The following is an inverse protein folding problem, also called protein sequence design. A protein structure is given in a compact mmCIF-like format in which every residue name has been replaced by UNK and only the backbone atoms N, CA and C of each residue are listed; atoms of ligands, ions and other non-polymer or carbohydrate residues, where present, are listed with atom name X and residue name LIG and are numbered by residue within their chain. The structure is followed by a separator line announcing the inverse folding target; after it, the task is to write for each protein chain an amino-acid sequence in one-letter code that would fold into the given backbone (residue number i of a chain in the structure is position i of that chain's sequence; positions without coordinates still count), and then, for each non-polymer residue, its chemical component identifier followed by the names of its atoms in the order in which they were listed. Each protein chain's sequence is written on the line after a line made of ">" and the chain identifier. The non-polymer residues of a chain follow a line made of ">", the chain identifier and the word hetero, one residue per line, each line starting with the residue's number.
data_IF_647563251916
#
_entry.id   IF_647563251916
#
_cell.length_a   1.000
_cell.length_b   1.000
_cell.length_c   1.000
_cell.angle_alpha   90.00
_cell.angle_beta   90.00
_cell.angle_gamma   90.00
#
_symmetry.space_group_name_H-M   'P 1'
#
loop_
_entity.id
_entity.type
_entity.pdbx_description
1 polymer ?
#
# COMPACT_ATOMS: atom_id res chain seq x y z
N UNK A 1 12.57 12.05 -9.78
CA UNK A 1 11.56 12.73 -9.91
C UNK A 1 10.40 12.70 -9.73
N UNK A 2 9.23 11.56 -9.63
CA UNK A 2 8.12 11.31 -9.17
C UNK A 2 7.53 11.49 -8.00
N UNK A 3 8.20 11.08 -7.02
CA UNK A 3 7.87 11.68 -5.52
C UNK A 3 8.23 12.90 -4.75
N UNK A 4 8.67 14.07 -5.40
CA UNK A 4 9.32 15.50 -5.50
C UNK A 4 7.52 16.42 -6.19
N UNK A 5 7.51 15.79 -6.88
CA UNK A 5 6.28 15.91 -7.78
C UNK A 5 5.12 15.78 -7.32
N UNK A 6 4.89 13.99 -6.30
CA UNK A 6 3.46 14.06 -5.81
C UNK A 6 3.65 15.15 -4.56
N UNK A 7 4.80 14.70 -3.82
CA UNK A 7 4.95 15.88 -2.38
C UNK A 7 4.07 17.60 -3.18
N UNK A 8 4.99 18.12 -4.15
CA UNK A 8 4.52 18.89 -4.69
C UNK A 8 3.00 19.57 -4.93
N UNK A 9 2.27 18.39 -5.64
CA UNK A 9 1.03 18.07 -6.14
C UNK A 9 0.28 18.42 -5.11
N UNK A 10 0.67 17.49 -3.53
CA UNK A 10 -0.48 17.33 -2.64
C UNK A 10 -0.15 18.15 -1.55
N UNK A 11 0.88 19.21 -1.75
CA UNK A 11 0.75 20.48 -1.02
C UNK A 11 0.57 21.48 -1.60
N UNK A 12 0.25 22.01 -3.34
CA UNK A 12 -0.91 22.63 -4.26
C UNK A 12 -2.31 22.43 -3.56
N UNK A 13 -2.35 20.86 -3.79
CA UNK A 13 -4.03 20.38 -3.60
C UNK A 13 -4.51 20.75 -2.41
N UNK A 14 -3.75 20.87 -0.91
CA UNK A 14 -4.03 21.35 0.44
C UNK A 14 -4.12 22.99 0.37
N UNK A 15 -2.93 23.29 -0.48
CA UNK A 15 -3.10 25.16 -0.19
C UNK A 15 -4.36 25.49 -1.41
N UNK A 16 -4.85 24.27 -2.11
CA UNK A 16 -6.58 24.75 -2.77
C UNK A 16 -7.65 24.58 -2.58
N UNK A 17 -7.57 23.76 -1.10
CA UNK A 17 -8.67 23.14 -0.44
C UNK A 17 -9.28 21.76 -0.72
N UNK A 18 -8.24 21.23 -1.74
CA UNK A 18 -8.59 19.73 -2.62
C UNK A 18 -8.73 18.70 -1.84
N UNK A 19 -7.93 18.80 -0.76
CA UNK A 19 -7.01 17.98 0.13
C UNK A 19 -7.80 18.51 1.38
N UNK A 20 -8.97 17.25 1.95
CA UNK A 20 -9.67 18.04 3.12
C UNK A 20 -11.17 17.50 2.96
N UNK A 21 -12.23 17.91 4.01
CA UNK A 21 -13.51 18.19 3.39
C UNK A 21 -13.40 20.03 2.87
N UNK A 22 -14.26 19.66 1.50
CA UNK A 22 -14.23 21.01 0.71
C UNK A 22 -15.42 21.74 1.63
N UNK A 23 -15.95 21.44 2.48
CA UNK A 23 -16.75 22.36 3.09
C UNK A 23 -15.97 22.60 4.40
N UNK A 24 -14.81 22.83 4.76
CA UNK A 24 -13.90 23.05 6.06
C UNK A 24 -13.21 24.37 5.37
N UNK A 25 -12.88 25.96 5.77
CA UNK A 25 -12.05 26.45 5.32
C UNK A 25 -10.99 26.32 6.41
N UNK A 26 -9.36 27.08 6.27
CA UNK A 26 -8.44 26.80 7.04
C UNK A 26 -8.76 27.20 8.29
N UNK A 27 -9.35 28.35 8.67
CA UNK A 27 -9.51 28.63 9.81
C UNK A 27 -10.56 28.00 10.60
N UNK A 28 -11.96 27.02 10.09
CA UNK A 28 -12.06 26.30 10.57
C UNK A 28 -11.22 25.40 11.33
N UNK A 29 -10.24 24.86 10.34
CA UNK A 29 -9.26 23.72 10.83
C UNK A 29 -8.10 24.08 11.99
N UNK A 30 -8.37 25.36 12.02
CA UNK A 30 -7.55 25.81 13.18
C UNK A 30 -7.73 26.19 14.40
N UNK A 31 -9.29 26.03 14.64
CA UNK A 31 -10.33 25.84 15.87
C UNK A 31 -10.65 24.61 16.25
N UNK A 32 -10.04 23.21 15.30
CA UNK A 32 -10.16 22.00 16.20
C UNK A 32 -9.25 21.78 17.16
N UNK A 33 -9.73 21.03 18.07
CA UNK A 33 -9.36 20.97 19.27
C UNK A 33 -7.99 19.45 18.62
N UNK A 34 -6.83 20.01 18.86
CA UNK A 34 -6.02 19.25 18.89
C UNK A 34 -5.87 17.60 19.06
N UNK A 35 -6.46 17.21 20.14
CA UNK A 35 -6.98 15.72 19.89
C UNK A 35 -7.98 15.36 19.58
N UNK A 36 -8.88 16.24 19.09
CA UNK A 36 -9.69 15.94 17.96
C UNK A 36 -9.30 15.43 16.80
N UNK A 37 -8.35 16.14 16.15
CA UNK A 37 -7.39 16.35 14.83
C UNK A 37 -6.97 15.02 15.34
N UNK A 38 -6.10 14.38 15.86
CA UNK A 38 -5.08 13.33 15.96
C UNK A 38 -6.16 12.00 15.95
N UNK A 39 -7.95 12.29 16.84
CA UNK A 39 -8.32 11.12 17.08
C UNK A 39 -8.78 10.44 15.50
N UNK A 40 -9.36 11.96 14.23
CA UNK A 40 -10.38 12.06 13.12
C UNK A 40 -8.97 11.27 12.39
N UNK A 41 -7.41 11.64 12.46
CA UNK A 41 -6.46 10.94 11.74
C UNK A 41 -6.28 9.79 11.49
N UNK A 42 -6.13 9.15 13.12
CA UNK A 42 -6.19 7.84 13.42
C UNK A 42 -7.29 6.98 12.95
N UNK A 43 -8.81 7.33 13.23
CA UNK A 43 -9.79 6.67 12.41
C UNK A 43 -9.84 6.93 10.54
N UNK A 44 -9.23 7.63 10.04
CA UNK A 44 -9.02 7.48 8.83
C UNK A 44 -7.62 6.64 8.33
N UNK A 45 -6.96 6.50 9.52
CA UNK A 45 -5.62 5.48 8.70
C UNK A 45 -6.42 4.28 9.00
N UNK A 46 -7.32 3.74 10.27
CA UNK A 46 -7.68 2.88 10.40
C UNK A 46 -8.90 2.33 9.22
N UNK A 47 -9.62 3.05 8.64
CA UNK A 47 -10.60 2.97 7.54
C UNK A 47 -9.55 2.63 6.42
N UNK A 48 -9.00 3.21 6.51
CA UNK A 48 -7.70 3.15 5.31
C UNK A 48 -7.09 1.94 5.18
N UNK A 49 -6.82 1.39 6.32
CA UNK A 49 -6.30 0.20 6.48
C UNK A 49 -7.30 -1.29 5.97
N UNK A 50 -8.32 -0.67 6.90
CA UNK A 50 -9.73 -1.74 6.71
C UNK A 50 -9.75 -2.19 5.30
N UNK A 51 -10.11 -0.89 4.75
CA UNK A 51 -10.35 -0.72 2.64
C UNK A 51 -9.30 -1.67 2.08
N UNK A 52 -7.87 -1.37 2.34
CA UNK A 52 -6.60 -2.19 1.61
C UNK A 52 -6.62 -3.91 2.08
N UNK A 53 -7.36 -4.02 3.19
CA UNK A 53 -7.18 -5.12 3.75
C UNK A 53 -7.74 -6.28 3.21
N UNK A 54 -9.28 -5.35 3.33
CA UNK A 54 -10.79 -6.03 2.01
C UNK A 54 -10.31 -6.22 0.85
N UNK A 55 -9.78 -5.03 0.11
CA UNK A 55 -9.37 -5.50 -1.26
C UNK A 55 -8.06 -6.55 -1.76
N UNK A 56 -7.43 -6.72 -0.49
CA UNK A 56 -6.39 -7.84 -0.46
C UNK A 56 -7.21 -8.83 -0.59
N UNK A 57 -7.69 -9.23 0.41
CA UNK A 57 -8.82 -10.40 0.97
C UNK A 57 -9.42 -10.46 -0.54
N UNK A 58 -10.07 -10.04 -1.26
CA UNK A 58 -10.63 -10.33 -2.54
C UNK A 58 -10.02 -10.36 -3.75
N UNK A 59 -8.83 -9.65 -4.08
CA UNK A 59 -7.65 -10.00 -5.17
C UNK A 59 -7.17 -11.33 -4.77
N UNK A 60 -6.85 -11.75 -3.58
CA UNK A 60 -6.08 -13.09 -2.95
C UNK A 60 -7.32 -14.08 -2.63
N UNK A 61 -8.84 -13.97 -2.63
CA UNK A 61 -9.77 -15.26 -2.14
C UNK A 61 -9.47 -15.17 -0.43
N UNK A 62 -8.18 -14.65 -0.36
CA UNK A 62 -8.47 -15.22 1.49
C UNK A 62 -9.66 -14.50 2.32
N UNK A 63 -9.96 -15.61 3.46
CA UNK A 63 -10.84 -15.09 4.12
C UNK A 63 -10.18 -14.43 5.40
N UNK A 64 -8.97 -13.78 5.61
CA UNK A 64 -8.54 -13.61 6.83
C UNK A 64 -7.13 -12.65 6.48
N UNK A 65 -6.36 -12.05 7.52
CA UNK A 65 -4.46 -11.83 6.77
C UNK A 65 -3.69 -12.13 7.22
N UNK A 66 -3.65 -13.23 8.02
CA UNK A 66 -2.89 -14.12 8.36
C UNK A 66 -3.35 -15.18 9.64
N UNK A 67 -2.36 -16.44 9.13
CA UNK A 67 -2.90 -17.60 10.25
C UNK A 67 -2.30 -17.40 11.98
N UNK A 68 -3.04 -17.96 12.78
CA UNK A 68 -2.86 -18.00 13.90
C UNK A 68 -1.54 -17.88 14.23
N UNK A 69 -0.76 -18.78 13.86
CA UNK A 69 0.95 -19.26 13.77
C UNK A 69 1.84 -18.32 13.67
N UNK A 70 1.08 -17.61 12.48
CA UNK A 70 2.11 -16.77 11.34
C UNK A 70 2.35 -15.59 12.45
N UNK A 71 4.25 -15.33 12.47
CA UNK A 71 5.05 -14.79 12.83
C UNK A 71 4.26 -12.99 12.34
N UNK A 72 4.40 -11.85 12.77
CA UNK A 72 4.11 -10.59 12.48
C UNK A 72 4.96 -10.10 11.54
N UNK A 73 5.74 -10.46 10.76
CA UNK A 73 6.50 -10.61 9.46
C UNK A 73 6.34 -10.98 8.49
N UNK A 74 7.13 -11.07 7.08
CA UNK A 74 7.17 -11.37 6.05
C UNK A 74 7.66 -12.96 5.92
N UNK A 75 6.56 -13.79 4.83
CA UNK A 75 6.89 -14.93 4.87
C UNK A 75 8.35 -14.90 4.01
N UNK A 76 9.38 -15.47 4.46
CA UNK A 76 10.91 -15.53 4.28
C UNK A 76 10.59 -16.47 2.77
N UNK A 77 9.90 -18.13 2.69
CA UNK A 77 9.63 -18.12 1.66
C UNK A 77 9.05 -18.05 0.62
N UNK A 78 8.48 -16.42 0.73
CA UNK A 78 8.24 -15.59 -0.48
C UNK A 78 9.02 -14.73 -0.85
N UNK A 79 10.18 -14.60 -0.01
CA UNK A 79 11.11 -13.49 -0.61
C UNK A 79 12.09 -14.52 -1.29
N UNK A 80 12.37 -13.48 -2.74
CA UNK A 80 12.71 -13.92 -4.20
C UNK A 80 14.28 -12.80 -4.08
N UNK A 81 15.43 -13.37 -3.86
CA UNK A 81 16.92 -13.25 -3.84
C UNK A 81 16.94 -12.44 -5.39
N UNK A 82 17.46 -11.24 -5.02
CA UNK A 82 17.47 -10.78 -6.43
C UNK A 82 19.10 -11.23 -7.48
N UNK A 83 19.83 -11.48 -6.72
CA UNK A 83 20.80 -11.87 -7.28
C UNK A 83 20.74 -13.63 -8.03
N UNK A 84 20.90 -14.43 -7.29
CA UNK A 84 20.11 -15.65 -7.73
C UNK A 84 18.79 -16.13 -7.91
N UNK A 85 18.22 -15.33 -7.95
CA UNK A 85 16.29 -15.37 -8.01
C UNK A 85 15.74 -16.47 -8.06
N UNK A 86 16.18 -17.22 -6.52
CA UNK A 86 15.37 -18.48 -5.64
C UNK A 86 14.61 -17.78 -4.69
N UNK A 87 13.51 -18.71 -4.39
CA UNK A 87 12.96 -18.15 -3.43
C UNK A 87 13.17 -18.82 -1.55
N UNK A 88 13.47 -17.90 -0.52
CA UNK A 88 13.80 -18.43 0.40
C UNK A 88 14.70 -17.87 1.23
N UNK A 89 15.32 -16.73 0.65
CA UNK A 89 16.82 -16.09 1.32
C UNK A 89 17.12 -14.37 0.67
N UNK A 90 17.79 -13.73 1.44
CA UNK A 90 18.73 -12.72 0.99
C UNK A 90 19.63 -12.86 -0.01
N UNK A 91 19.93 -11.78 -0.64
CA UNK A 91 21.19 -11.66 -1.84
C UNK A 91 22.24 -11.93 -0.60
N UNK A 92 22.45 -11.06 1.15
CA UNK A 92 23.49 -11.00 1.31
C UNK A 92 23.64 -12.74 2.56
N UNK A 93 22.40 -13.77 2.01
CA UNK A 93 22.57 -14.79 3.03
C UNK A 93 23.29 -15.95 2.22
N UNK A 94 23.94 -16.04 0.70
CA UNK A 94 24.62 -16.84 -0.39
C UNK A 94 25.41 -16.05 -0.92
N UNK A 95 26.58 -16.86 -1.12
CA UNK A 95 28.22 -16.59 -2.03
C UNK A 95 27.59 -17.71 -2.60
N UNK A 96 27.58 -17.22 -4.07
CA UNK A 96 28.23 -17.45 -5.29
C UNK A 96 27.49 -18.89 -6.42
N UNK A 97 26.43 -17.81 -6.58
CA UNK A 97 25.50 -18.46 -8.09
C UNK A 97 25.05 -17.29 -8.29
N UNK A 98 24.94 -16.48 -9.51
CA UNK A 98 24.37 -15.61 -10.37
C UNK A 98 23.27 -16.71 -11.15
N UNK A 99 22.11 -16.01 -11.57
CA UNK A 99 21.08 -16.85 -11.95
C UNK A 99 21.14 -15.63 -13.59
N UNK A 100 20.70 -16.33 -14.85
CA UNK A 100 20.45 -15.26 -15.85
C UNK A 100 19.71 -14.14 -15.39
N UNK A 101 20.15 -13.00 -15.98
CA UNK A 101 19.28 -11.52 -15.90
C UNK A 101 18.29 -11.71 -16.08
N UNK A 102 17.63 -12.38 -17.37
CA UNK A 102 16.57 -12.10 -18.45
C UNK A 102 15.20 -12.81 -17.67
N UNK A 103 15.60 -13.35 -16.49
CA UNK A 103 14.53 -13.65 -15.73
C UNK A 103 13.71 -13.01 -14.68
N UNK A 104 12.70 -12.54 -14.69
CA UNK A 104 12.05 -11.35 -13.51
C UNK A 104 11.67 -12.64 -12.45
N UNK A 105 12.31 -12.84 -11.08
CA UNK A 105 11.74 -13.73 -10.41
C UNK A 105 10.48 -13.26 -10.11
N UNK A 106 9.48 -12.11 -10.07
CA UNK A 106 8.68 -11.43 -9.30
C UNK A 106 7.89 -11.69 -10.53
N UNK A 107 6.86 -13.06 -10.69
CA UNK A 107 5.87 -13.64 -11.34
C UNK A 107 4.36 -12.37 -10.35
N UNK A 108 4.12 -11.16 -11.45
CA UNK A 108 3.57 -9.94 -11.22
C UNK A 108 1.43 -10.17 -11.09
N UNK A 109 1.71 -11.14 -10.88
CA UNK A 109 -0.05 -11.93 -10.36
C UNK A 109 -0.71 -10.92 -9.51
N UNK A 110 -0.41 -10.62 -8.79
CA UNK A 110 -0.98 -10.01 -7.16
C UNK A 110 -1.16 -8.55 -7.95
N UNK A 111 -0.24 -7.74 -8.48
CA UNK A 111 -0.55 -6.31 -8.62
C UNK A 111 -1.15 -6.13 -10.09
N UNK A 112 -1.01 -7.02 -11.00
CA UNK A 112 -1.73 -7.43 -12.37
C UNK A 112 -3.34 -7.60 -11.88
N UNK A 113 -3.44 -8.29 -11.24
CA UNK A 113 -4.70 -8.61 -10.98
C UNK A 113 -5.41 -7.02 -9.85
N UNK A 114 -4.55 -6.06 -8.99
CA UNK A 114 -5.02 -5.12 -8.17
C UNK A 114 -5.49 -3.89 -9.02
N UNK A 115 -4.42 -3.79 -10.19
CA UNK A 115 -4.88 -2.70 -11.24
C UNK A 115 -6.04 -3.26 -11.77
N UNK A 116 -6.42 -4.40 -12.20
CA UNK A 116 -7.98 -4.66 -13.25
C UNK A 116 -8.66 -4.59 -12.15
N UNK A 117 -8.70 -4.79 -11.10
CA UNK A 117 -9.80 -5.01 -9.90
C UNK A 117 -10.36 -3.88 -9.94
N UNK A 118 -9.87 -2.55 -9.96
CA UNK A 118 -10.29 -0.83 -9.56
C UNK A 118 -10.85 -0.62 -11.24
N UNK A 119 -10.93 -1.35 -11.76
CA UNK A 119 -11.34 -1.00 -13.70
C UNK A 119 -13.49 -1.92 -13.27
N UNK A 120 -13.47 -2.88 -12.60
CA UNK A 120 -14.97 -3.65 -12.58
C UNK A 120 -15.79 -3.17 -11.50
N UNK A 121 -15.02 -2.13 -10.43
CA UNK A 121 -16.03 -1.44 -9.67
C UNK A 121 -16.45 -0.46 -10.11
N UNK A 122 -16.62 0.08 -11.23
CA UNK A 122 -17.68 1.26 -11.81
C UNK A 122 -19.06 1.18 -11.36
N UNK A 123 -19.60 2.22 -10.75
CA UNK A 123 -20.44 2.81 -10.32
C UNK A 123 -21.82 2.33 -11.45
N UNK A 124 -22.67 1.77 -11.52
CA UNK A 124 -24.10 1.08 -12.65
C UNK A 124 -24.09 2.42 -12.18
N UNK A 125 -24.39 4.10 -13.53
CA UNK A 125 -25.35 4.90 -12.96
C UNK A 125 -26.87 4.54 -12.53
#
# INVERSE_FOLDING_TARGET
>A
MSFLASILVSYESLVAGRIGNPEMTKEDYDQIDPEEMELIDIRWCMASVIRRAQRFMEITGRSCLGDADTKLGFDKSKVTCFKCKQKGHFKRERSNRQADERVNPFHEDYYRKAIYHQTNEQPSK
#
